data_IF_418753159414
#
_entry.id   IF_418753159414
#
_cell.length_a   1.000
_cell.length_b   1.000
_cell.length_c   1.000
_cell.angle_alpha   90.00
_cell.angle_beta   90.00
_cell.angle_gamma   90.00
#
_symmetry.space_group_name_H-M   'P 1'
#
loop_
_entity.id
_entity.type
_entity.pdbx_description
1 polymer ?
#
# COMPACT_ATOMS: atom_id res chain seq x y z
N UNK A 1 -7.38 11.60 -47.48
CA UNK A 1 -8.40 11.88 -46.64
C UNK A 1 -9.06 11.50 -45.59
N UNK A 2 -9.15 10.15 -45.35
CA UNK A 2 -9.23 9.37 -44.08
C UNK A 2 -7.78 9.45 -43.12
N UNK A 3 -6.86 8.77 -43.66
CA UNK A 3 -6.03 8.54 -42.69
C UNK A 3 -5.42 9.86 -41.89
N UNK A 4 -5.58 11.47 -42.35
CA UNK A 4 -5.37 12.70 -41.36
C UNK A 4 -6.13 12.67 -40.29
N UNK A 5 -7.58 12.22 -40.67
CA UNK A 5 -8.85 12.28 -39.92
C UNK A 5 -8.31 11.45 -38.96
N UNK A 6 -8.13 10.27 -38.86
CA UNK A 6 -7.75 8.90 -38.23
C UNK A 6 -6.66 9.68 -36.78
N UNK A 7 -5.54 10.45 -37.23
CA UNK A 7 -4.38 10.87 -37.35
C UNK A 7 -4.66 11.87 -35.75
N UNK A 8 -5.45 13.22 -36.91
CA UNK A 8 -5.79 14.17 -36.02
C UNK A 8 -6.58 13.82 -34.66
N UNK A 9 -7.63 12.98 -34.75
CA UNK A 9 -8.46 12.19 -33.88
C UNK A 9 -7.62 11.57 -32.53
N UNK A 10 -6.73 10.43 -32.71
CA UNK A 10 -6.18 10.06 -32.20
C UNK A 10 -5.05 11.34 -30.93
N UNK A 11 -4.61 12.11 -32.00
CA UNK A 11 -3.93 12.86 -30.77
C UNK A 11 -4.86 13.90 -30.26
N UNK A 12 -6.35 14.11 -30.90
CA UNK A 12 -7.44 14.64 -29.59
C UNK A 12 -7.91 14.24 -28.37
N UNK A 13 -7.80 12.82 -28.59
CA UNK A 13 -7.78 11.73 -27.70
C UNK A 13 -6.73 11.83 -26.07
N UNK A 14 -5.92 11.89 -26.78
CA UNK A 14 -4.52 11.87 -26.24
C UNK A 14 -4.41 13.29 -25.27
N UNK A 15 -4.70 14.07 -25.76
CA UNK A 15 -4.67 15.68 -25.44
C UNK A 15 -6.28 15.70 -24.49
N UNK A 16 -6.97 15.16 -24.41
CA UNK A 16 -7.88 14.96 -23.64
C UNK A 16 -7.81 14.57 -22.18
N UNK A 17 -7.37 13.50 -22.22
CA UNK A 17 -7.01 12.22 -21.69
C UNK A 17 -5.95 13.18 -20.58
N UNK A 18 -4.69 13.65 -20.70
CA UNK A 18 -3.77 14.44 -20.34
C UNK A 18 -4.58 15.68 -19.64
N UNK A 19 -5.82 16.28 -19.92
CA UNK A 19 -6.48 17.47 -19.63
C UNK A 19 -7.05 17.20 -18.12
N UNK A 20 -7.70 15.88 -18.32
CA UNK A 20 -8.42 15.08 -17.17
C UNK A 20 -7.16 14.84 -16.54
N UNK A 21 -6.52 14.17 -16.47
CA UNK A 21 -5.24 13.58 -15.31
C UNK A 21 -4.79 14.88 -14.90
N UNK A 22 -4.52 16.17 -15.48
CA UNK A 22 -4.12 17.96 -14.86
C UNK A 22 -5.07 18.16 -13.77
N UNK A 23 -5.84 17.90 -14.71
CA UNK A 23 -7.46 18.49 -13.80
C UNK A 23 -7.64 17.86 -12.20
N UNK A 24 -7.70 16.37 -12.94
CA UNK A 24 -7.20 15.60 -11.29
C UNK A 24 -6.13 15.95 -10.23
N UNK A 25 -4.77 15.95 -10.66
CA UNK A 25 -3.81 16.49 -9.73
C UNK A 25 -3.85 17.64 -9.71
N UNK A 26 -4.55 18.48 -10.19
CA UNK A 26 -4.87 19.88 -9.35
C UNK A 26 -5.73 20.38 -8.88
N UNK A 27 -7.04 18.96 -8.12
CA UNK A 27 -8.17 18.48 -7.64
C UNK A 27 -8.88 19.58 -8.16
N UNK A 28 -8.92 20.01 -9.65
CA UNK A 28 -10.34 20.55 -9.55
C UNK A 28 -11.34 19.07 -10.62
N UNK A 29 -12.08 19.18 -9.81
CA UNK A 29 -12.70 17.60 -9.52
C UNK A 29 -13.99 18.05 -10.40
N UNK A 30 -14.66 19.45 -10.77
CA UNK A 30 -16.10 19.62 -11.48
C UNK A 30 -14.92 19.61 -12.84
N UNK A 31 -13.92 20.39 -13.09
CA UNK A 31 -13.46 20.39 -14.26
C UNK A 31 -12.50 19.12 -14.82
N UNK A 32 -12.61 18.43 -14.02
CA UNK A 32 -12.32 17.36 -14.55
C UNK A 32 -13.76 15.86 -15.02
N UNK A 33 -14.71 16.76 -14.65
CA UNK A 33 -15.87 15.72 -14.57
C UNK A 33 -16.41 16.03 -16.34
N UNK A 34 -17.04 17.06 -16.32
CA UNK A 34 -16.89 17.87 -17.23
C UNK A 34 -15.71 17.67 -18.44
N UNK A 35 -14.72 17.76 -18.53
CA UNK A 35 -13.80 16.71 -19.30
C UNK A 35 -14.13 15.52 -19.62
N UNK A 36 -14.44 14.34 -18.11
CA UNK A 36 -15.06 13.32 -18.51
C UNK A 36 -16.21 13.11 -19.87
N UNK A 37 -17.13 14.18 -19.64
CA UNK A 37 -18.52 13.62 -20.21
C UNK A 37 -18.44 13.62 -21.52
N UNK A 38 -17.33 15.24 -21.85
CA UNK A 38 -16.95 15.56 -23.28
C UNK A 38 -16.18 14.13 -24.08
N UNK A 39 -15.09 13.44 -23.43
CA UNK A 39 -14.09 12.40 -23.49
C UNK A 39 -15.43 11.48 -24.12
N UNK A 40 -16.62 11.27 -23.40
CA UNK A 40 -17.42 10.40 -23.71
C UNK A 40 -18.39 10.33 -24.53
N UNK A 41 -18.74 11.51 -25.01
CA UNK A 41 -19.67 12.23 -25.92
C UNK A 41 -18.62 11.91 -27.21
N UNK A 42 -17.48 12.18 -27.07
CA UNK A 42 -17.13 12.25 -28.50
C UNK A 42 -16.65 10.72 -28.93
N UNK A 43 -16.72 9.89 -28.10
CA UNK A 43 -16.58 7.96 -28.19
C UNK A 43 -17.59 8.31 -28.77
N UNK A 44 -18.64 8.12 -27.96
CA UNK A 44 -20.15 7.53 -28.86
C UNK A 44 -20.95 8.29 -30.33
N UNK A 45 -20.18 9.65 -30.77
CA UNK A 45 -20.32 9.66 -31.93
C UNK A 45 -19.58 9.39 -32.92
N UNK A 46 -18.23 8.78 -32.48
CA UNK A 46 -17.25 7.86 -33.69
C UNK A 46 -18.33 6.32 -33.75
N UNK A 47 -18.57 5.75 -32.51
CA UNK A 47 -19.31 4.59 -32.61
C UNK A 47 -20.58 4.32 -33.64
N UNK A 48 -20.90 5.46 -34.03
CA UNK A 48 -22.33 6.04 -35.16
C UNK A 48 -21.87 5.74 -36.16
N UNK A 49 -20.46 5.96 -36.35
CA UNK A 49 -19.76 6.50 -37.67
C UNK A 49 -19.00 5.10 -38.30
N UNK A 50 -18.57 3.98 -37.63
CA UNK A 50 -17.92 3.09 -38.14
C UNK A 50 -18.24 1.83 -37.81
N UNK A 51 -19.19 1.46 -39.07
CA UNK A 51 -20.23 0.11 -38.95
C UNK A 51 -18.87 -0.59 -39.79
N UNK A 52 -17.50 -0.75 -39.49
CA UNK A 52 -16.68 -1.42 -40.37
C UNK A 52 -16.03 -2.91 -39.71
N UNK A 53 -16.39 -4.22 -40.51
CA UNK A 53 -15.76 -5.22 -40.39
C UNK A 53 -15.16 -6.24 -38.97
N UNK A 54 -15.72 -7.54 -38.86
CA UNK A 54 -15.47 -7.99 -37.89
C UNK A 54 -13.86 -8.46 -37.06
N UNK A 55 -12.70 -8.15 -37.73
CA UNK A 55 -11.94 -9.38 -37.98
C UNK A 55 -10.64 -8.74 -36.99
N UNK A 56 -10.31 -7.99 -36.59
CA UNK A 56 -8.88 -7.02 -36.33
C UNK A 56 -8.52 -7.08 -34.45
N UNK A 57 -9.88 -6.66 -34.15
CA UNK A 57 -9.94 -6.18 -32.23
C UNK A 57 -10.90 -6.90 -31.84
N UNK A 58 -9.90 -8.07 -30.66
CA UNK A 58 -11.12 -9.16 -30.15
C UNK A 58 -12.19 -8.40 -29.30
N UNK A 59 -13.22 -7.98 -30.15
CA UNK A 59 -14.41 -7.45 -29.29
C UNK A 59 -14.40 -7.48 -27.84
N UNK A 60 -13.87 -8.46 -27.11
CA UNK A 60 -13.50 -8.55 -25.12
C UNK A 60 -12.76 -8.18 -24.98
N UNK A 61 -11.60 -7.52 -25.78
CA UNK A 61 -10.40 -6.53 -24.90
C UNK A 61 -10.89 -5.13 -24.94
N UNK A 62 -11.44 -4.38 -25.66
CA UNK A 62 -12.24 -3.31 -25.49
C UNK A 62 -13.52 -3.26 -24.60
N UNK A 63 -14.11 -4.20 -24.46
CA UNK A 63 -15.23 -4.33 -23.59
C UNK A 63 -14.55 -4.30 -22.20
N UNK A 64 -13.97 -4.81 -21.73
CA UNK A 64 -12.90 -5.16 -20.90
C UNK A 64 -12.12 -4.26 -19.80
N UNK A 65 -11.89 -3.87 -21.22
CA UNK A 65 -11.06 -1.90 -20.81
C UNK A 65 -12.18 -1.19 -20.10
N UNK A 66 -13.24 -1.09 -21.20
CA UNK A 66 -14.11 -0.33 -20.85
C UNK A 66 -15.20 -0.24 -19.50
N UNK A 67 -15.03 -1.72 -19.22
CA UNK A 67 -15.80 -1.92 -17.79
C UNK A 67 -14.88 -1.89 -16.54
N UNK A 68 -13.72 -2.22 -16.68
CA UNK A 68 -12.40 -1.75 -15.91
C UNK A 68 -12.43 -0.28 -15.72
N UNK A 69 -12.77 0.29 -16.67
CA UNK A 69 -12.51 1.98 -16.50
C UNK A 69 -13.59 2.31 -16.16
N UNK A 70 -14.77 1.90 -16.12
CA UNK A 70 -16.10 2.33 -15.54
C UNK A 70 -16.37 2.18 -13.78
N UNK A 71 -15.68 1.10 -13.66
CA UNK A 71 -16.01 0.69 -12.14
C UNK A 71 -15.03 1.74 -11.18
N UNK A 72 -14.28 1.96 -11.46
CA UNK A 72 -13.06 2.90 -10.88
C UNK A 72 -13.47 4.62 -10.61
N UNK A 73 -14.12 4.49 -12.45
CA UNK A 73 -14.91 5.94 -12.17
C UNK A 73 -15.97 6.36 -11.05
N UNK A 74 -16.56 5.21 -11.17
CA UNK A 74 -17.84 4.87 -10.07
C UNK A 74 -17.57 4.97 -8.28
N UNK A 75 -16.14 4.42 -8.35
CA UNK A 75 -15.26 4.39 -6.90
C UNK A 75 -15.29 6.19 -6.99
N UNK A 76 -14.10 6.65 -7.87
CA UNK A 76 -14.17 8.00 -7.98
C UNK A 76 -15.19 9.26 -7.71
N UNK A 77 -16.34 8.81 -7.89
CA UNK A 77 -17.32 9.67 -8.37
C UNK A 77 -17.73 9.16 -6.80
N UNK A 78 -18.28 7.91 -6.56
CA UNK A 78 -18.97 7.92 -5.02
C UNK A 78 -18.08 8.64 -3.54
N UNK A 79 -16.95 8.47 -3.74
CA UNK A 79 -15.64 9.72 -3.14
C UNK A 79 -16.28 10.77 -3.43
N UNK A 80 -16.41 11.68 -4.29
CA UNK A 80 -16.53 12.86 -4.44
C UNK A 80 -18.05 13.44 -3.92
N UNK A 81 -18.86 12.05 -3.98
CA UNK A 81 -20.01 12.29 -3.53
C UNK A 81 -20.15 12.63 -2.01
N UNK A 82 -19.56 11.59 -1.50
CA UNK A 82 -19.25 11.67 0.33
C UNK A 82 -18.53 12.71 0.60
N UNK A 83 -17.25 12.83 0.28
CA UNK A 83 -16.45 14.29 0.26
C UNK A 83 -17.62 15.29 0.19
N UNK A 84 -18.41 15.59 -0.09
CA UNK A 84 -20.14 16.54 -0.38
C UNK A 84 -20.82 16.43 0.74
N UNK A 85 -21.18 15.59 1.22
CA UNK A 85 -21.93 14.91 2.47
C UNK A 85 -23.13 14.52 1.44
N UNK A 86 -23.20 14.07 0.25
CA UNK A 86 -24.34 13.57 -0.87
C UNK A 86 -24.29 12.31 -0.29
N UNK A 87 -25.08 11.53 0.61
CA UNK A 87 -24.69 9.93 1.42
C UNK A 87 -25.18 9.52 0.27
N UNK A 88 -26.76 9.70 -0.01
CA UNK A 88 -27.94 8.81 -0.90
C UNK A 88 -27.45 8.97 -2.10
N UNK A 89 -26.78 9.80 -2.92
CA UNK A 89 -26.57 9.80 -4.33
C UNK A 89 -25.29 8.14 -4.13
N UNK A 90 -24.35 8.92 -3.49
CA UNK A 90 -23.38 8.00 -3.55
C UNK A 90 -23.98 6.70 -3.39
N UNK A 91 -24.25 5.78 -2.62
CA UNK A 91 -25.27 4.61 -2.01
C UNK A 91 -25.87 4.27 -3.52
N UNK A 92 -26.59 5.02 -4.51
CA UNK A 92 -27.26 5.01 -5.54
C UNK A 92 -26.14 4.71 -6.48
N UNK A 93 -24.93 5.93 -6.61
CA UNK A 93 -23.83 5.42 -7.34
C UNK A 93 -23.68 4.12 -7.32
N UNK A 94 -23.17 3.56 -6.28
CA UNK A 94 -22.26 2.35 -6.33
C UNK A 94 -23.48 1.26 -6.47
N UNK A 95 -24.56 1.48 -6.18
CA UNK A 95 -26.38 0.46 -6.23
C UNK A 95 -25.89 0.03 -8.03
N UNK A 96 -25.81 1.43 -8.65
CA UNK A 96 -25.94 1.12 -10.19
C UNK A 96 -24.81 0.30 -10.63
N UNK A 97 -23.55 0.68 -10.22
CA UNK A 97 -22.33 -0.16 -10.70
C UNK A 97 -22.13 -0.99 -10.18
N UNK A 98 -23.09 -1.72 -9.29
CA UNK A 98 -23.09 -3.25 -9.02
C UNK A 98 -23.60 -4.05 -10.46
N UNK A 99 -24.92 -3.42 -10.47
CA UNK A 99 -25.70 -4.21 -11.63
C UNK A 99 -25.36 -4.12 -13.23
N UNK A 100 -23.94 -3.82 -13.29
CA UNK A 100 -23.22 -3.60 -14.32
C UNK A 100 -22.91 -5.08 -14.92
N UNK A 101 -23.21 -5.75 -15.99
CA UNK A 101 -22.80 -7.01 -16.16
C UNK A 101 -22.64 -6.38 -17.87
N UNK A 102 -20.59 -6.87 -17.91
CA UNK A 102 -20.70 -7.06 -19.28
C UNK A 102 -19.40 -8.19 -19.65
N UNK A 103 -20.08 -9.24 -20.58
CA UNK A 103 -19.04 -9.78 -20.68
C UNK A 103 -18.65 -11.86 -19.98
N UNK A 104 -17.65 -12.31 -20.20
CA UNK A 104 -17.23 -12.81 -19.23
C UNK A 104 -15.98 -12.57 -18.33
N UNK A 105 -16.42 -12.70 -17.63
CA UNK A 105 -16.16 -11.98 -15.76
C UNK A 105 -14.59 -12.41 -15.38
N UNK A 106 -13.82 -11.53 -15.79
CA UNK A 106 -12.27 -11.80 -15.43
C UNK A 106 -12.14 -11.59 -14.06
N UNK A 107 -11.12 -12.31 -13.35
CA UNK A 107 -10.39 -12.34 -11.90
C UNK A 107 -10.71 -10.45 -11.36
N UNK A 108 -10.15 -9.65 -12.41
CA UNK A 108 -9.92 -8.05 -12.02
C UNK A 108 -11.03 -7.48 -11.82
N UNK A 109 -11.91 -7.41 -12.65
CA UNK A 109 -13.62 -7.14 -12.53
C UNK A 109 -14.27 -7.79 -11.44
N UNK A 110 -14.15 -8.73 -11.42
CA UNK A 110 -14.51 -9.67 -9.83
C UNK A 110 -14.16 -8.72 -8.76
N UNK A 111 -12.47 -8.46 -8.59
CA UNK A 111 -12.05 -7.97 -7.23
C UNK A 111 -12.49 -6.38 -7.24
N UNK A 112 -12.52 -5.40 -7.93
CA UNK A 112 -13.24 -4.33 -8.28
C UNK A 112 -15.04 -4.29 -7.74
N UNK A 113 -15.46 -5.58 -8.24
CA UNK A 113 -16.81 -5.31 -8.06
C UNK A 113 -17.04 -5.90 -6.45
N UNK A 114 -16.36 -6.29 -5.93
CA UNK A 114 -16.01 -6.74 -4.47
C UNK A 114 -16.16 -5.52 -4.01
N UNK A 115 -14.68 -4.64 -4.29
CA UNK A 115 -14.83 -3.56 -3.26
C UNK A 115 -15.82 -2.64 -3.56
N UNK A 116 -16.51 -2.60 -4.92
CA UNK A 116 -17.99 -1.17 -5.10
C UNK A 116 -18.81 -2.11 -4.01
N UNK A 117 -19.42 -3.19 -3.88
CA UNK A 117 -19.83 -4.22 -2.73
C UNK A 117 -19.51 -3.88 -1.59
N UNK A 118 -18.24 -3.70 -1.18
CA UNK A 118 -17.63 -3.52 0.11
C UNK A 118 -17.96 -1.55 0.45
N UNK A 119 -17.65 -0.65 -0.26
CA UNK A 119 -17.94 0.52 -0.31
C UNK A 119 -19.49 0.92 0.05
N UNK A 120 -20.32 0.00 -0.43
CA UNK A 120 -21.81 0.13 -0.48
C UNK A 120 -21.94 -0.59 1.19
N UNK A 121 -21.44 -1.59 1.44
CA UNK A 121 -21.52 -2.27 2.44
C UNK A 121 -20.94 -1.16 3.65
N UNK A 122 -20.52 0.04 3.88
CA UNK A 122 -19.50 0.54 4.77
C UNK A 122 -20.75 2.02 5.13
N UNK A 123 -21.57 2.12 3.63
CA UNK A 123 -22.88 3.20 3.46
C UNK A 123 -23.50 2.07 5.14
N UNK A 124 -23.98 1.21 4.17
CA UNK A 124 -24.86 0.27 5.12
C UNK A 124 -24.55 0.18 6.62
N UNK A 125 -22.98 0.23 6.98
CA UNK A 125 -22.65 0.01 8.47
C UNK A 125 -22.83 1.24 8.65
N UNK A 126 -22.42 2.63 8.12
CA UNK A 126 -22.70 3.81 9.28
C UNK A 126 -24.20 3.89 9.09
N UNK A 127 -25.55 3.92 8.06
CA UNK A 127 -26.84 3.82 8.46
C UNK A 127 -27.45 3.12 9.70
N UNK A 128 -26.44 1.49 9.58
CA UNK A 128 -26.51 1.05 11.14
C UNK A 128 -26.32 2.30 12.76
N UNK A 129 -24.94 2.23 12.26
CA UNK A 129 -24.12 2.81 13.24
C UNK A 129 -25.38 4.15 13.76
N UNK A 130 -25.58 5.06 12.81
CA UNK A 130 -26.73 6.10 12.96
C UNK A 130 -27.97 5.41 13.31
N UNK A 131 -28.44 4.38 13.25
CA UNK A 131 -30.27 3.99 13.71
C UNK A 131 -29.59 3.05 15.45
N UNK A 132 -28.66 2.41 15.48
CA UNK A 132 -28.14 2.01 16.86
C UNK A 132 -27.93 3.99 17.89
N UNK A 133 -27.09 4.25 17.70
CA UNK A 133 -26.97 5.85 18.29
C UNK A 133 -28.91 6.01 18.63
N UNK A 134 -29.55 6.61 17.74
CA UNK A 134 -30.75 6.33 17.87
C UNK A 134 -31.24 5.68 19.22
N UNK A 135 -31.61 4.64 18.70
CA UNK A 135 -31.65 3.38 20.31
C UNK A 135 -30.92 3.49 21.38
N UNK A 136 -29.80 3.78 21.50
CA UNK A 136 -29.07 4.56 22.89
C UNK A 136 -29.27 5.56 23.35
N UNK A 137 -30.05 6.80 22.60
CA UNK A 137 -30.15 7.90 23.31
C UNK A 137 -32.11 7.20 23.45
N UNK A 138 -32.62 7.07 22.75
CA UNK A 138 -34.19 6.99 23.34
C UNK A 138 -34.88 5.87 24.27
N UNK A 139 -34.05 5.16 25.03
CA UNK A 139 -34.48 4.15 25.64
C UNK A 139 -35.02 4.29 27.03
N UNK A 140 -36.18 5.13 27.08
CA UNK A 140 -37.35 4.92 28.05
C UNK A 140 -38.51 5.07 27.02
N UNK A 141 -38.97 5.02 26.16
CA UNK A 141 -40.52 5.15 25.90
C UNK A 141 -40.51 3.84 24.30
N UNK A 142 -41.46 2.92 25.06
CA UNK A 142 -40.99 2.03 24.11
C UNK A 142 -42.43 1.34 23.32
N UNK A 143 -42.58 2.44 22.09
CA UNK A 143 -43.66 2.56 20.97
C UNK A 143 -42.62 2.76 19.71
N UNK A 144 -41.43 3.69 19.92
CA UNK A 144 -41.02 3.92 18.70
C UNK A 144 -39.65 3.13 18.06
N UNK A 145 -39.32 2.11 19.52
CA UNK A 145 -37.95 1.37 19.02
C UNK A 145 -38.30 0.05 18.25
N UNK A 146 -39.67 -0.44 17.79
CA UNK A 146 -39.60 -1.80 16.63
C UNK A 146 -38.88 -1.65 15.50
N UNK A 147 -39.29 -0.37 15.04
CA UNK A 147 -39.05 0.01 13.50
C UNK A 147 -37.81 0.19 13.27
N UNK A 148 -36.72 1.34 14.27
CA UNK A 148 -35.50 1.41 14.46
C UNK A 148 -34.86 0.17 15.04
N UNK A 149 -35.31 -0.76 15.20
CA UNK A 149 -34.60 -1.78 15.61
C UNK A 149 -34.65 -2.90 14.56
N UNK A 150 -35.64 -2.78 13.40
CA UNK A 150 -36.09 -3.41 12.49
C UNK A 150 -35.06 -2.80 10.95
N UNK A 151 -34.99 -1.41 11.32
CA UNK A 151 -33.89 -1.00 9.88
C UNK A 151 -32.45 -1.16 10.44
N UNK A 152 -32.36 -1.13 11.59
CA UNK A 152 -30.77 -1.40 11.95
C UNK A 152 -30.40 -2.66 11.93
N UNK A 153 -31.21 -4.00 12.10
CA UNK A 153 -30.69 -5.34 11.74
C UNK A 153 -30.75 -5.37 9.86
N UNK A 154 -31.66 -4.74 9.37
CA UNK A 154 -31.74 -5.23 7.84
C UNK A 154 -30.25 -4.10 7.41
N UNK A 155 -29.58 -3.43 7.70
CA UNK A 155 -28.70 -2.32 7.59
C UNK A 155 -27.57 -3.32 8.11
N UNK A 156 -27.14 -4.26 9.09
CA UNK A 156 -26.59 -4.73 9.70
C UNK A 156 -26.05 -5.54 8.63
N UNK A 157 -27.27 -6.82 7.93
CA UNK A 157 -27.05 -8.01 6.84
C UNK A 157 -26.92 -7.73 5.92
N UNK A 158 -26.89 -6.43 5.60
CA UNK A 158 -26.27 -5.63 4.48
C UNK A 158 -24.81 -5.35 4.25
N UNK A 159 -24.57 -4.99 5.40
CA UNK A 159 -23.25 -4.33 5.79
C UNK A 159 -22.66 -5.68 5.80
N UNK A 160 -22.79 -6.62 6.65
CA UNK A 160 -22.06 -7.98 6.90
C UNK A 160 -21.78 -8.52 5.85
N UNK A 161 -22.86 -9.00 5.09
CA UNK A 161 -22.23 -9.76 3.93
C UNK A 161 -21.33 -9.33 2.89
N UNK A 162 -21.37 -7.70 2.52
CA UNK A 162 -20.62 -7.33 1.99
C UNK A 162 -19.08 -7.12 2.17
N UNK A 163 -18.86 -6.95 3.54
CA UNK A 163 -17.70 -6.79 4.37
C UNK A 163 -17.01 -7.73 4.48
N UNK A 164 -17.86 -9.10 4.94
CA UNK A 164 -17.18 -10.22 4.89
C UNK A 164 -16.65 -11.00 3.60
N UNK A 165 -17.14 -10.72 2.65
CA UNK A 165 -16.53 -11.07 1.54
C UNK A 165 -15.62 -10.53 0.92
N UNK A 166 -14.96 -9.12 0.83
CA UNK A 166 -14.02 -8.64 0.50
C UNK A 166 -12.92 -8.68 1.65
N UNK A 167 -13.19 -8.70 2.99
CA UNK A 167 -11.97 -9.30 3.82
C UNK A 167 -11.22 -10.85 3.92
N UNK A 168 -11.90 -11.86 3.25
CA UNK A 168 -11.35 -12.54 2.34
C UNK A 168 -10.57 -12.85 1.02
N UNK A 169 -10.38 -11.64 0.83
CA UNK A 169 -9.46 -11.38 -0.46
C UNK A 169 -8.11 -10.87 0.24
N UNK A 170 -6.82 -11.41 -0.35
CA UNK A 170 -5.85 -11.00 0.10
C UNK A 170 -5.77 -9.14 -0.27
N UNK A 171 -5.57 -8.24 0.81
CA UNK A 171 -5.19 -7.06 0.60
C UNK A 171 -4.97 -6.72 2.30
N UNK A 172 -4.87 -4.98 2.00
CA UNK A 172 -5.01 -4.34 3.42
C UNK A 172 -6.70 -3.33 3.42
N UNK A 173 -7.21 -4.34 4.30
CA UNK A 173 -9.32 -3.89 4.67
C UNK A 173 -9.21 -3.62 6.04
N UNK A 174 -8.05 -2.36 6.40
CA UNK A 174 -8.41 -2.00 7.94
C UNK A 174 -9.66 -1.57 8.17
N UNK A 175 -10.15 -0.43 7.34
CA UNK A 175 -11.48 0.12 7.24
C UNK A 175 -12.36 -0.93 7.65
N UNK A 176 -12.72 -2.23 6.49
CA UNK A 176 -13.78 -3.16 5.97
C UNK A 176 -13.93 -3.96 7.68
N UNK A 177 -12.50 -4.43 8.11
CA UNK A 177 -11.69 -5.20 8.95
C UNK A 177 -12.78 -4.94 10.19
N UNK A 178 -12.56 -3.55 11.02
CA UNK A 178 -12.64 -2.51 11.57
C UNK A 178 -14.47 -2.67 11.58
N UNK A 179 -14.85 -2.27 10.53
CA UNK A 179 -16.67 -2.29 10.64
C UNK A 179 -17.09 -3.39 11.29
N UNK A 180 -16.70 -4.55 10.37
CA UNK A 180 -17.26 -5.76 10.35
C UNK A 180 -16.63 -6.35 11.93
N UNK A 181 -15.79 -6.51 12.17
CA UNK A 181 -15.48 -6.62 13.95
C UNK A 181 -16.67 -5.82 15.00
N UNK A 182 -16.82 -4.58 14.92
CA UNK A 182 -18.05 -3.68 15.40
C UNK A 182 -19.14 -4.44 14.98
N UNK A 183 -19.89 -4.79 14.10
CA UNK A 183 -21.09 -4.88 13.86
C UNK A 183 -21.07 -6.51 14.61
N UNK A 184 -19.98 -7.66 14.62
CA UNK A 184 -19.92 -8.80 15.45
C UNK A 184 -19.59 -8.95 17.13
N UNK A 185 -19.29 -7.26 17.51
CA UNK A 185 -19.22 -8.00 18.50
C UNK A 185 -20.82 -7.26 19.41
N UNK A 186 -21.10 -6.14 18.59
CA UNK A 186 -22.36 -6.17 18.92
C UNK A 186 -23.44 -6.89 18.88
N UNK A 187 -23.63 -7.41 17.73
CA UNK A 187 -24.27 -8.88 18.00
C UNK A 187 -23.79 -10.22 18.92
N UNK A 188 -23.15 -10.02 19.52
CA UNK A 188 -22.54 -10.81 20.36
C UNK A 188 -21.86 -12.29 19.85
N UNK A 189 -21.46 -12.14 18.30
CA UNK A 189 -20.45 -12.98 17.94
C UNK A 189 -18.54 -12.82 17.56
N UNK A 190 -18.47 -13.02 19.57
CA UNK A 190 -17.23 -12.89 19.58
C UNK A 190 -16.10 -13.84 19.09
N UNK A 191 -17.04 -14.85 19.11
CA UNK A 191 -15.91 -16.20 18.44
C UNK A 191 -15.57 -16.29 16.52
N UNK A 192 -16.51 -15.22 16.01
CA UNK A 192 -15.67 -15.17 14.51
C UNK A 192 -15.52 -13.57 14.23
N UNK A 193 -15.12 -12.52 15.30
CA UNK A 193 -14.59 -11.62 15.28
C UNK A 193 -13.23 -12.07 15.52
N UNK A 194 -13.30 -12.77 16.63
CA UNK A 194 -11.31 -13.39 17.16
C UNK A 194 -11.06 -14.36 15.95
N UNK A 195 -11.67 -15.09 14.95
CA UNK A 195 -11.27 -15.57 13.58
C UNK A 195 -10.91 -14.67 12.59
N UNK A 196 -12.02 -13.73 12.52
CA UNK A 196 -11.56 -12.82 11.72
C UNK A 196 -9.89 -11.97 12.13
N UNK A 197 -9.78 -11.37 13.25
CA UNK A 197 -9.09 -10.98 13.56
C UNK A 197 -7.55 -11.45 13.26
N UNK A 198 -7.42 -12.61 13.54
CA UNK A 198 -6.22 -13.85 13.86
C UNK A 198 -5.78 -14.06 12.05
N UNK A 199 -6.67 -14.51 11.42
CA UNK A 199 -6.87 -14.56 10.25
C UNK A 199 -5.97 -13.57 9.36
N UNK A 200 -6.60 -12.16 9.46
CA UNK A 200 -6.03 -11.00 9.31
C UNK A 200 -5.00 -10.25 9.83
N UNK A 201 -4.54 -10.90 10.42
CA UNK A 201 -2.77 -10.68 11.39
C UNK A 201 -2.18 -11.79 11.08
N UNK A 202 -2.06 -12.76 10.64
CA UNK A 202 -1.16 -13.85 11.02
C UNK A 202 -1.44 -15.01 9.32
N UNK A 203 -2.33 -14.53 8.43
CA UNK A 203 -2.61 -15.20 7.60
C UNK A 203 -1.60 -14.80 6.31
N UNK A 204 -0.73 -16.41 5.78
CA UNK A 204 0.35 -15.82 4.77
C UNK A 204 0.57 -15.07 3.32
N UNK A 205 -1.09 -15.85 3.14
CA UNK A 205 -1.57 -14.75 1.94
C UNK A 205 -1.57 -13.37 1.58
N UNK A 206 -2.02 -13.15 2.89
CA UNK A 206 -2.38 -11.62 3.28
C UNK A 206 -0.77 -10.71 2.90
N UNK A 207 -0.84 -9.28 2.65
CA UNK A 207 0.01 -8.49 2.81
C UNK A 207 0.60 -8.39 4.40
N UNK A 208 1.92 -7.96 4.68
CA UNK A 208 2.45 -7.51 5.91
C UNK A 208 1.36 -6.66 6.75
N UNK A 209 0.41 -5.95 7.73
CA UNK A 209 -0.28 -5.24 8.09
C UNK A 209 0.15 -4.93 9.87
N UNK A 210 0.95 -3.95 10.29
CA UNK A 210 1.12 -3.70 11.71
C UNK A 210 -0.24 -3.40 12.26
N UNK A 211 -1.10 -3.18 11.73
CA UNK A 211 -2.66 -2.59 12.18
C UNK A 211 -3.23 -3.52 12.97
N UNK A 212 -3.26 -4.91 11.83
CA UNK A 212 -3.83 -5.85 11.91
C UNK A 212 -3.62 -6.72 13.63
N UNK A 213 -2.19 -7.04 13.99
CA UNK A 213 -2.00 -6.94 15.20
C UNK A 213 -2.45 -6.28 16.25
N UNK A 214 -2.59 -4.73 16.31
CA UNK A 214 -3.06 -3.87 16.86
C UNK A 214 -4.28 -3.95 17.53
N UNK A 215 -5.22 -4.03 16.10
CA UNK A 215 -6.78 -4.54 16.22
C UNK A 215 -6.99 -6.04 16.93
N UNK A 216 -5.96 -6.96 16.86
CA UNK A 216 -6.41 -8.03 17.57
C UNK A 216 -5.86 -7.93 18.94
N UNK A 217 -4.53 -7.34 19.22
CA UNK A 217 -4.48 -6.97 20.86
C UNK A 217 -5.51 -6.10 21.43
N UNK A 218 -6.53 -5.36 21.04
CA UNK A 218 -7.56 -4.09 21.53
C UNK A 218 -8.75 -5.51 21.83
N UNK A 219 -9.10 -6.53 20.88
CA UNK A 219 -9.96 -7.28 20.74
C UNK A 219 -9.58 -8.26 22.30
N UNK A 220 -8.21 -9.15 22.06
CA UNK A 220 -8.43 -10.01 23.16
C UNK A 220 -8.23 -8.67 24.33
N UNK A 221 -7.57 -8.08 24.41
CA UNK A 221 -7.58 -7.08 25.97
C UNK A 221 -9.11 -6.33 26.54
N UNK A 222 -10.39 -6.58 25.26
CA UNK A 222 -11.34 -5.86 25.77
C UNK A 222 -12.36 -7.45 26.18
N UNK A 223 -11.82 -8.63 25.89
CA UNK A 223 -12.08 -10.36 26.35
C UNK A 223 -11.47 -10.71 27.57
N UNK A 224 -10.98 -9.55 28.36
CA UNK A 224 -9.98 -10.55 29.57
C UNK A 224 -8.62 -11.53 28.97
N UNK A 225 -8.49 -11.25 27.94
CA UNK A 225 -7.50 -12.63 27.50
C UNK A 225 -5.86 -12.04 28.39
N UNK A 226 -5.29 -13.38 28.79
CA UNK A 226 -4.50 -13.49 29.46
C UNK A 226 -2.80 -12.31 28.92
N UNK A 227 -2.28 -11.81 29.98
CA UNK A 227 -1.01 -10.84 29.37
C UNK A 227 -0.19 -12.04 28.21
N UNK A 228 0.10 -13.08 28.53
CA UNK A 228 1.09 -14.26 27.99
C UNK A 228 0.65 -13.83 26.57
N UNK A 229 -1.25 -13.91 26.30
CA UNK A 229 -1.43 -13.96 25.02
C UNK A 229 -1.65 -12.90 24.23
N UNK A 230 -1.89 -11.35 25.16
CA UNK A 230 -1.74 -10.03 24.49
C UNK A 230 -0.32 -9.51 24.10
N UNK A 231 0.67 -10.13 24.86
CA UNK A 231 2.53 -9.35 24.86
C UNK A 231 2.57 -10.77 23.26
N UNK A 232 2.14 -12.08 22.95
CA UNK A 232 2.23 -13.08 21.88
C UNK A 232 1.54 -12.14 20.47
N UNK A 233 0.28 -11.18 20.67
CA UNK A 233 -0.22 -10.73 19.52
C UNK A 233 0.47 -9.18 18.98
N UNK A 234 1.11 -8.78 19.70
CA UNK A 234 2.30 -7.44 19.68
C UNK A 234 3.05 -7.76 19.20
N UNK A 235 4.14 -9.25 19.98
CA UNK A 235 5.31 -9.33 19.47
C UNK A 235 5.38 -9.08 18.30
N UNK A 236 4.89 -8.98 17.24
CA UNK A 236 5.56 -8.90 15.32
C UNK A 236 5.10 -7.52 15.54
N UNK A 237 4.25 -6.81 15.46
CA UNK A 237 4.85 -5.34 15.99
C UNK A 237 5.86 -4.86 16.74
N UNK A 238 5.75 -4.91 17.43
CA UNK A 238 7.03 -4.63 18.15
C UNK A 238 8.43 -4.93 17.89
N UNK A 239 8.84 -5.85 17.39
CA UNK A 239 9.69 -6.50 16.74
C UNK A 239 10.63 -5.75 15.16
N UNK A 240 8.62 -5.48 14.65
CA UNK A 240 9.00 -4.81 13.54
C UNK A 240 9.63 -3.03 14.01
N UNK A 241 8.90 -2.31 14.91
CA UNK A 241 8.94 -1.19 15.20
C UNK A 241 10.22 -0.66 16.17
N UNK A 242 10.86 -1.97 16.68
CA UNK A 242 12.09 -2.29 17.64
C UNK A 242 13.18 -2.21 16.10
N UNK A 243 13.38 -2.65 15.26
CA UNK A 243 14.57 -2.61 14.02
C UNK A 243 13.92 -1.57 13.24
N UNK A 244 12.69 -0.75 12.81
CA UNK A 244 13.28 0.57 12.27
C UNK A 244 13.75 1.75 13.15
N UNK A 245 13.25 1.82 14.56
CA UNK A 245 13.60 2.44 15.22
C UNK A 245 15.35 2.25 15.67
N UNK A 246 15.79 1.04 15.45
CA UNK A 246 17.05 0.36 15.47
C UNK A 246 18.06 0.97 14.49
N UNK A 247 17.33 1.12 13.15
CA UNK A 247 17.76 1.63 11.94
C UNK A 247 18.34 3.27 12.21
N UNK A 248 17.23 3.93 12.14
CA UNK A 248 16.94 5.27 12.36
C UNK A 248 18.30 5.87 13.88
N UNK A 249 18.58 5.16 14.93
CA UNK A 249 19.35 5.40 16.15
C UNK A 249 20.72 5.25 15.27
N UNK A 250 20.98 3.89 15.00
CA UNK A 250 22.81 3.76 14.55
C UNK A 250 22.62 5.06 13.42
N UNK A 251 22.22 5.17 12.32
CA UNK A 251 22.29 6.23 11.11
C UNK A 251 22.35 7.38 11.74
N UNK A 252 21.59 7.53 13.16
CA UNK A 252 22.08 9.43 13.93
C UNK A 252 23.54 8.88 14.96
N UNK A 253 23.52 7.96 15.17
CA UNK A 253 25.08 7.58 16.16
C UNK A 253 26.01 7.74 15.11
N UNK A 254 26.09 7.44 13.77
CA UNK A 254 27.11 7.47 13.07
C UNK A 254 27.69 8.54 12.35
N UNK A 255 26.51 9.99 12.63
CA UNK A 255 26.76 11.04 11.86
C UNK A 255 27.82 11.71 13.08
N UNK A 256 28.02 11.26 14.85
CA UNK A 256 28.77 11.85 15.39
C UNK A 256 30.32 11.16 15.34
N UNK A 257 31.29 12.45 14.70
CA UNK A 257 32.75 11.89 14.38
C UNK A 257 33.46 10.92 15.56
N UNK A 258 33.02 10.73 17.04
CA UNK A 258 33.12 10.37 17.96
C UNK A 258 32.84 8.70 17.70
N UNK A 259 31.90 8.27 16.69
CA UNK A 259 31.54 7.05 16.66
C UNK A 259 32.02 6.42 15.42
N UNK A 260 32.51 7.25 14.23
CA UNK A 260 33.41 6.72 13.02
C UNK A 260 33.94 5.88 12.96
N UNK A 261 34.92 5.22 13.76
CA UNK A 261 35.29 3.94 13.88
C UNK A 261 35.07 2.99 14.83
N UNK A 262 33.99 3.23 15.07
CA UNK A 262 33.21 1.80 16.22
C UNK A 262 32.46 0.82 15.31
N UNK A 263 33.62 -0.29 15.70
CA UNK A 263 32.98 -1.49 14.92
C UNK A 263 31.77 -1.96 15.31
N UNK A 264 31.71 -1.88 15.79
CA UNK A 264 30.23 -2.26 16.94
C UNK A 264 28.65 -1.86 16.53
N UNK A 265 28.77 -0.52 15.84
CA UNK A 265 27.84 0.14 15.30
C UNK A 265 27.80 0.03 14.11
N UNK A 266 29.13 -0.05 13.07
CA UNK A 266 29.14 -0.30 11.71
C UNK A 266 28.69 -2.17 11.25
N UNK A 267 29.07 -2.62 12.40
CA UNK A 267 28.56 -4.19 12.83
C UNK A 267 26.53 -4.18 12.43
N UNK A 268 26.38 -3.56 13.28
CA UNK A 268 25.02 -3.52 13.61
C UNK A 268 23.83 -2.68 12.11
N UNK A 269 24.81 -2.01 11.74
CA UNK A 269 24.15 -1.37 10.62
C UNK A 269 24.36 -2.10 9.54
N UNK A 270 25.55 -2.13 9.27
CA UNK A 270 25.54 -3.16 8.06
C UNK A 270 25.03 -4.48 8.13
N UNK A 271 24.76 -5.53 9.30
CA UNK A 271 23.84 -6.83 9.01
C UNK A 271 22.56 -6.26 8.96
N UNK A 272 21.69 -4.94 9.32
CA UNK A 272 20.56 -4.85 9.30
C UNK A 272 20.57 -4.41 7.95
N UNK A 273 21.52 -3.41 7.37
CA UNK A 273 20.64 -3.24 6.10
C UNK A 273 20.79 -4.34 5.03
N UNK A 274 21.70 -5.48 5.01
CA UNK A 274 22.27 -6.69 4.46
C UNK A 274 20.92 -7.56 4.55
N UNK A 275 19.98 -7.01 5.73
CA UNK A 275 18.74 -8.36 5.79
C UNK A 275 17.40 -7.39 5.15
N UNK A 276 17.71 -6.14 5.45
CA UNK A 276 16.53 -5.59 4.41
C UNK A 276 16.49 -5.89 2.94
N UNK A 277 17.69 -5.49 2.57
CA UNK A 277 18.43 -5.74 1.23
C UNK A 277 17.94 -7.31 0.66
N UNK A 278 18.07 -8.32 1.30
CA UNK A 278 18.15 -9.42 1.04
C UNK A 278 16.65 -9.91 1.11
N UNK A 279 15.81 -9.33 1.98
CA UNK A 279 14.74 -9.59 1.51
C UNK A 279 13.86 -7.96 1.02
N UNK A 280 13.73 -7.83 0.06
CA UNK A 280 13.62 -6.66 -0.69
C UNK A 280 12.55 -6.12 0.14
N UNK A 281 12.06 -6.27 1.46
CA UNK A 281 11.25 -5.44 2.29
C UNK A 281 11.92 -4.61 3.20
N UNK A 282 11.17 -3.35 3.08
CA UNK A 282 11.77 -2.24 3.24
C UNK A 282 12.81 -1.38 3.31
N UNK A 283 12.74 -1.14 1.66
CA UNK A 283 13.62 -0.28 1.30
C UNK A 283 13.36 1.25 1.73
N UNK A 284 12.18 1.60 1.44
CA UNK A 284 11.76 2.74 1.90
C UNK A 284 12.64 3.40 3.35
N UNK A 285 12.85 3.07 4.52
CA UNK A 285 14.12 2.93 5.99
C UNK A 285 14.79 3.29 5.64
N UNK A 286 15.83 2.43 5.03
CA UNK A 286 17.48 2.64 4.39
C UNK A 286 17.20 4.41 3.93
N UNK A 287 16.19 4.25 2.68
CA UNK A 287 16.22 5.69 1.82
C UNK A 287 15.61 6.87 2.32
N UNK A 288 14.49 7.07 3.53
CA UNK A 288 14.47 7.66 4.28
C UNK A 288 15.54 8.34 4.99
N UNK A 289 16.14 7.38 5.71
CA UNK A 289 17.50 7.47 6.45
C UNK A 289 18.66 8.13 5.67
N UNK A 290 18.98 7.70 4.78
CA UNK A 290 19.83 7.89 3.48
C UNK A 290 19.40 9.35 2.90
N UNK A 291 18.52 9.89 2.49
CA UNK A 291 18.06 10.97 2.22
C UNK A 291 18.91 12.15 2.36
N UNK A 292 18.62 12.38 4.47
CA UNK A 292 19.64 13.74 4.67
C UNK A 292 20.85 13.13 4.55
N UNK A 293 21.70 12.45 4.17
CA UNK A 293 23.24 12.29 4.39
C UNK A 293 23.98 11.94 3.38
N UNK A 294 23.07 11.55 2.41
CA UNK A 294 23.46 11.48 0.85
C UNK A 294 24.88 12.41 0.12
N UNK A 295 24.47 13.62 0.88
CA UNK A 295 25.41 14.81 0.41
C UNK A 295 26.54 14.59 1.38
N UNK A 296 26.92 14.18 2.40
CA UNK A 296 27.81 14.34 2.76
C UNK A 296 28.39 13.08 3.88
N UNK A 297 27.61 12.21 4.12
CA UNK A 297 28.47 10.97 4.37
C UNK A 297 29.62 9.82 3.47
N UNK A 298 29.24 10.64 1.85
CA UNK A 298 30.63 10.23 0.76
C UNK A 298 31.61 11.17 1.79
N UNK A 299 31.78 11.78 1.77
CA UNK A 299 33.03 12.75 2.37
C UNK A 299 33.61 12.38 3.46
N UNK A 300 32.24 12.13 4.23
CA UNK A 300 32.68 12.07 5.97
C UNK A 300 33.24 10.54 6.24
N UNK A 301 32.64 9.50 5.82
CA UNK A 301 32.71 8.24 5.91
C UNK A 301 33.42 7.41 4.61
N UNK A 302 32.97 7.70 4.05
CA UNK A 302 33.53 6.73 2.47
C UNK A 302 34.34 7.58 1.25
N UNK A 303 35.57 8.46 1.98
CA UNK A 303 36.48 9.00 1.26
C UNK A 303 37.86 7.78 0.96
N UNK A 304 38.14 8.36 -0.41
CA UNK A 304 39.39 7.14 -0.65
C UNK A 304 40.52 7.13 0.29
N UNK A 305 40.98 8.18 1.29
CA UNK A 305 41.85 8.18 2.18
C UNK A 305 41.30 7.31 3.20
N UNK A 306 40.24 7.29 3.72
CA UNK A 306 39.26 7.05 4.78
C UNK A 306 39.56 5.39 4.58
N UNK A 307 39.06 4.46 3.11
CA UNK A 307 39.09 3.32 2.47
C UNK A 307 40.51 2.98 3.10
N UNK A 308 41.53 3.98 2.21
CA UNK A 308 43.70 3.55 2.82
C UNK A 308 43.56 3.38 4.20
N UNK A 309 43.68 4.07 4.90
CA UNK A 309 43.31 4.21 6.67
C UNK A 309 42.88 3.23 7.14
N UNK A 310 41.67 2.83 7.11
CA UNK A 310 40.83 2.11 7.79
C UNK A 310 41.37 0.37 7.28
N UNK A 311 41.50 0.25 6.04
CA UNK A 311 42.42 -1.21 5.76
C UNK A 311 43.70 -1.53 6.25
N UNK A 312 44.33 -0.22 6.52
CA UNK A 312 45.49 -0.56 7.09
C UNK A 312 45.32 -0.68 8.63
N UNK A 313 44.62 -0.21 9.49
CA UNK A 313 44.69 -0.11 10.85
C UNK A 313 43.53 -0.90 11.50
N UNK A 314 42.30 -1.29 10.13
CA UNK A 314 40.87 -2.08 10.68
C UNK A 314 40.39 -3.11 10.06
N UNK A 315 41.09 -3.90 9.10
CA UNK A 315 40.03 -4.95 8.27
C UNK A 315 38.85 -5.44 8.73
N UNK A 316 38.62 -4.97 9.71
CA UNK A 316 36.99 -5.56 10.60
C UNK A 316 35.93 -4.49 10.01
N UNK A 317 36.91 -3.07 10.26
CA UNK A 317 35.73 -2.00 10.34
C UNK A 317 35.69 -1.60 8.49
N UNK A 318 36.61 -1.92 7.76
CA UNK A 318 36.79 -1.81 6.62
C UNK A 318 35.85 -2.35 5.61
N UNK A 319 35.58 -4.02 6.11
CA UNK A 319 34.40 -5.06 5.95
C UNK A 319 33.21 -3.98 5.78
N UNK A 320 32.60 -4.08 7.00
CA UNK A 320 31.68 -3.70 7.62
C UNK A 320 30.97 -2.03 6.80
N UNK A 321 32.24 -1.05 6.37
CA UNK A 321 31.87 0.26 5.68
C UNK A 321 31.80 -0.13 4.56
N UNK A 322 32.62 -0.99 4.20
CA UNK A 322 32.63 -1.62 2.84
C UNK A 322 31.41 -2.42 2.00
N UNK A 323 30.81 -2.75 3.02
CA UNK A 323 29.54 -3.29 3.08
C UNK A 323 27.79 -2.48 2.68
N UNK A 324 28.32 -1.55 3.86
CA UNK A 324 27.64 -0.62 3.83
C UNK A 324 28.01 0.64 2.73
N UNK A 325 28.80 1.02 2.43
CA UNK A 325 28.78 1.97 1.20
C UNK A 325 28.37 1.02 -0.14
N UNK A 326 29.27 -0.47 -0.42
CA UNK A 326 28.22 -0.65 -1.48
C UNK A 326 26.74 -0.67 -1.59
N UNK A 327 26.21 -0.65 -0.54
CA UNK A 327 24.52 -0.91 -0.62
C UNK A 327 24.05 0.69 -0.96
N UNK A 328 24.65 1.83 -0.24
CA UNK A 328 24.02 3.19 -0.39
C UNK A 328 24.35 3.80 -1.73
N UNK A 329 25.70 3.57 -2.03
CA UNK A 329 26.69 4.20 -3.04
C UNK A 329 27.11 3.56 -4.40
N UNK A 330 26.54 1.93 -4.41
CA UNK A 330 26.60 1.01 -5.56
C UNK A 330 28.39 0.61 -5.31
N UNK A 331 28.19 -0.36 -6.73
CA UNK A 331 29.79 -0.94 -6.75
C UNK A 331 30.74 0.08 -7.26
N UNK A 332 30.18 1.19 -7.69
CA UNK A 332 31.15 1.93 -8.62
C UNK A 332 31.98 3.31 -7.47
N UNK A 333 31.51 3.19 -6.24
CA UNK A 333 31.96 4.28 -5.07
C UNK A 333 33.71 3.93 -4.91
N UNK A 334 34.24 4.51 -4.29
CA UNK A 334 35.63 4.77 -3.96
C UNK A 334 36.15 3.82 -3.07
N UNK A 335 35.65 3.87 -2.03
CA UNK A 335 35.74 3.47 -1.04
C UNK A 335 35.47 1.93 -1.28
N UNK A 336 34.70 1.60 -1.90
CA UNK A 336 34.04 -0.10 -1.58
C UNK A 336 35.14 -0.87 -3.00
N UNK A 337 35.24 0.03 -3.91
CA UNK A 337 36.26 -0.56 -4.58
C UNK A 337 37.37 -0.52 -4.09
N UNK A 338 38.32 0.57 -3.70
CA UNK A 338 39.84 0.15 -2.74
C UNK A 338 39.42 -1.16 -1.63
N UNK A 339 38.72 -0.98 -0.78
CA UNK A 339 38.79 -2.12 0.39
C UNK A 339 38.41 -3.79 -0.45
N UNK A 340 37.42 -3.75 -1.15
CA UNK A 340 36.86 -5.17 -2.11
C UNK A 340 38.34 -5.31 -2.83
N UNK A 341 38.78 -4.37 -3.82
CA UNK A 341 40.24 -4.96 -4.52
C UNK A 341 41.80 -5.07 -3.23
N UNK A 342 41.67 -4.62 -2.43
CA UNK A 342 42.90 -4.56 -1.26
C UNK A 342 42.00 -6.60 -0.80
N UNK A 343 41.12 -6.53 -0.38
CA UNK A 343 40.77 -7.81 0.20
C UNK A 343 40.99 -9.10 -0.85
N UNK A 344 40.46 -8.76 -1.81
CA UNK A 344 40.34 -9.88 -3.36
C UNK A 344 41.73 -10.23 -3.24
N UNK A 345 43.11 -8.85 -3.40
CA UNK A 345 44.46 -9.54 -3.62
C UNK A 345 45.19 -9.76 -2.32
N UNK A 346 44.54 -9.65 -1.27
CA UNK A 346 45.04 -10.40 0.36
C UNK A 346 44.25 -12.15 0.20
N UNK A 347 43.92 -12.21 -0.59
CA UNK A 347 42.85 -13.27 -0.78
C UNK A 347 41.93 -13.79 0.50
N UNK A 348 41.38 -12.68 0.81
CA UNK A 348 40.92 -12.95 1.94
C UNK A 348 38.79 -13.07 1.35
N UNK A 349 38.68 -14.41 2.01
CA UNK A 349 37.30 -15.25 1.21
C UNK A 349 36.54 -14.30 1.65
N UNK A 350 35.80 -13.68 2.73
CA UNK A 350 34.76 -12.73 2.79
C UNK A 350 34.89 -11.26 2.01
N UNK A 351 35.83 -10.38 1.43
CA UNK A 351 35.73 -9.90 0.78
C UNK A 351 35.04 -10.06 -1.10
N UNK A 352 35.85 -11.53 -1.51
CA UNK A 352 35.18 -11.82 -2.57
C UNK A 352 33.16 -12.48 -2.36
N UNK A 353 33.17 -12.64 -1.21
CA UNK A 353 31.51 -12.85 -0.67
C UNK A 353 30.77 -11.41 -0.67
N UNK A 354 31.80 -10.60 -0.36
CA UNK A 354 31.23 -9.05 -0.62
C UNK A 354 30.64 -8.21 -1.92
N UNK A 355 31.95 -8.76 -2.61
CA UNK A 355 31.61 -8.01 -4.34
C UNK A 355 31.03 -8.89 -5.21
N UNK A 356 30.39 -10.22 -4.55
CA UNK A 356 29.12 -10.93 -5.10
C UNK A 356 28.03 -10.26 -4.90
N UNK A 357 27.74 -10.20 -3.08
CA UNK A 357 26.82 -9.76 -3.02
C UNK A 357 26.16 -8.00 -3.17
N UNK A 358 27.54 -7.09 -3.60
CA UNK A 358 27.19 -6.08 -3.94
C UNK A 358 26.90 -6.16 -5.47
N UNK A 359 27.19 -6.96 -6.32
CA UNK A 359 26.93 -7.08 -7.19
C UNK A 359 25.47 -7.74 -7.74
N UNK A 360 25.19 -8.65 -6.62
CA UNK A 360 23.94 -9.28 -7.06
C UNK A 360 22.74 -7.94 -6.83
N UNK A 361 23.28 -7.14 -5.58
CA UNK A 361 22.09 -6.54 -5.13
C UNK A 361 22.33 -4.75 -5.58
N UNK A 362 22.81 -4.64 -6.87
CA UNK A 362 23.43 -3.23 -7.42
C UNK A 362 21.94 -2.73 -8.25
N UNK A 363 21.31 -3.21 -8.66
CA UNK A 363 20.11 -2.76 -8.62
C UNK A 363 19.12 -1.80 -7.92
N UNK A 364 19.02 -2.55 -6.49
CA UNK A 364 18.33 -2.00 -5.26
C UNK A 364 19.31 -1.10 -4.99
N UNK A 365 20.87 -0.74 -5.13
CA UNK A 365 21.47 0.50 -5.03
C UNK A 365 20.67 1.67 -5.73
N UNK A 366 19.68 1.63 -6.87
CA UNK A 366 19.31 2.18 -8.01
C UNK A 366 17.68 3.16 -7.14
N UNK A 367 17.49 2.27 -6.80
CA UNK A 367 16.11 2.48 -6.19
C UNK A 367 16.40 2.67 -4.73
N UNK A 368 17.29 3.09 -3.91
CA UNK A 368 17.86 3.91 -2.83
C UNK A 368 18.07 4.92 -3.16
N UNK A 369 19.06 5.34 -4.30
CA UNK A 369 19.61 6.38 -4.66
C UNK A 369 18.37 7.45 -5.62
N UNK A 370 17.55 7.01 -6.47
CA UNK A 370 16.46 7.50 -6.88
C UNK A 370 15.43 7.82 -5.61
#
# INVERSE_FOLDING_TARGET
SSHKHKLNFKRSKEVCLSYIQDAMLQKQWKRAAEFLTFYTETLEKDFSAECMSPSEVSQCSLSLWYGLFELQVCLEHAFHLLCNGRIDEAYQNLSLAESWRFGEQTVIQDKEMKLIQAYRGLLDYYSWSKQKNILLEHGQDGFEDLSVEQEMHSCFRKAAVNLKEIIKIPGVWDLFVKCYVDLLEFYGDHNEARQVLNEYAYNSRFPANPNAHVYLYQFLKRQGESKKTLISALKVYIKRKKRRLGLEVIFATLDYAGWKENVKAWNCLARQMKQIVISEKHLDWIKQEWNSRKDWWPAFHFSRYLAKKNWQENESLSYEKALVAGILLGKDCKYFKYVSHRGCKAQVKRFRILKKFVNKYNPVYLRISD
#
